data_IF_060104293526
#
_entry.id   IF_060104293526
#
_cell.length_a   1.000
_cell.length_b   1.000
_cell.length_c   1.000
_cell.angle_alpha   90.00
_cell.angle_beta   90.00
_cell.angle_gamma   90.00
#
_symmetry.space_group_name_H-M   'P 1'
#
loop_
_entity.id
_entity.type
_entity.pdbx_description
1 polymer ?
#
# COMPACT_ATOMS: atom_id res chain seq x y z
N UNK A 1 14.62 -0.15 -36.83
CA UNK A 1 14.67 0.96 -36.67
C UNK A 1 15.21 1.61 -35.12
N UNK A 2 16.23 2.49 -34.99
CA UNK A 2 16.65 3.55 -34.29
C UNK A 2 15.77 4.09 -32.92
N UNK A 3 15.72 3.81 -31.99
CA UNK A 3 15.02 4.24 -30.97
C UNK A 3 16.32 5.40 -29.81
N UNK A 4 17.14 5.78 -30.71
CA UNK A 4 18.33 6.60 -30.13
C UNK A 4 17.54 8.12 -30.15
N UNK A 5 17.49 8.43 -28.96
CA UNK A 5 17.38 9.93 -29.03
C UNK A 5 15.92 10.81 -27.98
N UNK A 6 15.65 9.93 -27.32
CA UNK A 6 14.60 10.65 -25.98
C UNK A 6 15.67 10.71 -25.24
N UNK A 7 15.74 11.69 -24.57
CA UNK A 7 16.26 12.33 -23.06
C UNK A 7 16.10 11.91 -22.15
N UNK A 8 17.23 11.51 -21.41
CA UNK A 8 17.09 10.87 -20.17
C UNK A 8 15.86 11.73 -19.01
N UNK A 9 14.85 11.31 -18.69
CA UNK A 9 13.90 12.37 -18.33
C UNK A 9 14.41 12.98 -16.80
N UNK A 10 15.13 13.51 -16.65
CA UNK A 10 14.94 14.31 -15.62
C UNK A 10 13.80 15.44 -15.82
N UNK A 11 13.18 14.50 -15.44
CA UNK A 11 11.34 15.80 -15.44
C UNK A 11 10.82 15.72 -14.21
N UNK A 12 11.42 16.00 -12.54
CA UNK A 12 10.61 16.23 -11.58
C UNK A 12 9.46 17.33 -11.76
N UNK A 13 8.44 17.30 -11.90
CA UNK A 13 7.47 18.64 -12.38
C UNK A 13 6.70 18.30 -11.52
N UNK A 14 6.07 19.19 -10.19
CA UNK A 14 5.28 19.09 -9.31
C UNK A 14 4.22 20.00 -9.80
N UNK A 15 2.92 19.99 -10.13
CA UNK A 15 1.89 20.88 -10.28
C UNK A 15 0.58 20.09 -9.66
N UNK A 16 -0.05 21.18 -8.53
CA UNK A 16 -1.17 21.17 -8.12
C UNK A 16 -2.98 21.24 -8.97
N UNK A 17 -3.85 20.19 -8.25
CA UNK A 17 -5.18 20.36 -8.68
C UNK A 17 -5.76 20.92 -7.45
N UNK A 18 -6.44 22.17 -8.17
CA UNK A 18 -7.29 22.99 -6.94
C UNK A 18 -8.42 22.91 -7.02
N UNK A 19 -9.17 21.66 -7.52
CA UNK A 19 -10.41 21.17 -7.49
C UNK A 19 -11.25 20.96 -6.48
N UNK A 20 -10.44 21.15 -5.05
CA UNK A 20 -11.45 21.15 -3.81
C UNK A 20 -10.26 21.64 -2.84
N UNK A 21 -10.16 22.07 -1.70
CA UNK A 21 -9.60 22.34 -0.78
C UNK A 21 -8.35 22.59 -0.18
N UNK A 22 -7.95 21.17 -1.17
CA UNK A 22 -6.60 20.84 -0.81
C UNK A 22 -6.27 20.06 -2.17
N UNK A 23 -4.93 20.58 -2.55
CA UNK A 23 -4.40 20.23 -3.95
C UNK A 23 -3.79 18.90 -3.84
N UNK A 24 -3.92 18.10 -5.10
CA UNK A 24 -3.05 17.10 -5.68
C UNK A 24 -1.73 17.59 -6.42
N UNK A 25 -0.63 16.71 -5.85
CA UNK A 25 0.34 16.88 -6.44
C UNK A 25 1.04 15.86 -7.49
N UNK A 26 1.63 16.22 -8.47
CA UNK A 26 1.56 14.92 -9.54
C UNK A 26 3.30 14.89 -9.90
N UNK A 27 3.67 13.60 -10.17
CA UNK A 27 4.99 13.76 -9.89
C UNK A 27 5.12 12.56 -11.21
N UNK A 28 5.82 13.29 -12.04
CA UNK A 28 6.51 11.91 -13.11
C UNK A 28 7.70 11.35 -13.12
N UNK A 29 8.22 10.29 -13.21
CA UNK A 29 9.69 10.20 -13.22
C UNK A 29 9.87 8.87 -13.92
N UNK A 30 11.19 8.70 -13.61
CA UNK A 30 11.92 7.36 -15.14
C UNK A 30 11.28 6.14 -13.82
N UNK A 31 10.90 4.97 -14.67
CA UNK A 31 10.69 3.62 -14.35
C UNK A 31 11.90 3.07 -12.70
N UNK A 32 12.81 3.74 -13.41
CA UNK A 32 14.30 3.78 -12.79
C UNK A 32 14.69 4.54 -11.78
N UNK A 33 13.67 5.35 -11.55
CA UNK A 33 14.28 6.55 -10.27
C UNK A 33 14.42 5.56 -9.38
N UNK A 34 15.17 6.26 -8.57
CA UNK A 34 15.77 5.87 -7.17
C UNK A 34 14.52 5.95 -6.13
N UNK A 35 14.14 4.77 -5.26
CA UNK A 35 13.31 4.83 -4.49
C UNK A 35 13.63 5.88 -3.03
N UNK A 36 14.90 6.01 -3.00
CA UNK A 36 15.41 7.22 -1.98
C UNK A 36 15.13 8.73 -2.35
N UNK A 37 15.47 9.03 -3.70
CA UNK A 37 15.30 10.28 -3.87
C UNK A 37 13.60 10.33 -4.20
N UNK A 38 12.86 9.72 -4.81
CA UNK A 38 11.67 9.76 -4.70
C UNK A 38 10.96 10.14 -3.23
N UNK A 39 10.90 8.87 -2.13
CA UNK A 39 10.99 9.39 -0.67
C UNK A 39 11.19 10.72 -0.13
N UNK A 40 12.54 11.04 -0.22
CA UNK A 40 12.83 12.23 0.51
C UNK A 40 11.77 13.60 -0.28
N UNK A 41 11.16 13.25 -1.73
CA UNK A 41 10.66 14.63 -2.27
C UNK A 41 9.59 14.08 -1.73
N UNK A 42 8.92 13.57 -1.28
CA UNK A 42 7.40 13.80 -0.60
C UNK A 42 7.47 13.79 0.78
N UNK A 43 8.39 13.53 1.55
CA UNK A 43 9.14 13.45 2.85
C UNK A 43 8.90 14.76 3.27
N UNK A 44 10.22 15.79 2.70
CA UNK A 44 10.22 16.84 2.78
C UNK A 44 8.87 18.03 2.47
N UNK A 45 8.17 17.44 1.77
CA UNK A 45 6.69 18.49 1.66
C UNK A 45 5.45 17.93 2.80
N UNK A 46 5.74 17.12 3.27
CA UNK A 46 5.18 16.77 4.43
C UNK A 46 5.32 16.64 5.69
N UNK A 47 4.86 17.47 6.49
CA UNK A 47 4.70 18.14 7.91
C UNK A 47 5.44 16.96 8.88
N UNK A 48 5.28 15.92 8.64
CA UNK A 48 6.01 15.13 9.84
C UNK A 48 6.23 13.04 8.97
N UNK A 49 7.54 12.73 9.32
CA UNK A 49 7.51 11.01 8.50
C UNK A 49 6.52 10.15 8.60
N UNK A 50 6.18 9.54 7.80
CA UNK A 50 5.41 8.49 8.18
C UNK A 50 5.64 7.70 9.24
N UNK A 51 4.81 7.04 10.33
CA UNK A 51 5.14 5.72 11.13
C UNK A 51 4.43 4.53 10.83
N UNK A 52 3.48 4.64 9.96
CA UNK A 52 2.46 3.87 9.15
C UNK A 52 2.84 3.39 7.57
N UNK A 53 2.82 2.84 6.85
CA UNK A 53 2.58 2.47 5.49
C UNK A 53 1.68 1.36 5.12
N UNK A 54 0.18 1.83 5.25
CA UNK A 54 -0.94 0.67 4.45
C UNK A 54 -0.57 0.94 2.73
N UNK A 55 -0.07 -0.22 2.23
CA UNK A 55 0.26 -0.52 1.06
C UNK A 55 -1.40 -1.12 0.54
N UNK A 56 -2.30 -0.87 0.06
CA UNK A 56 -3.37 -1.16 -0.86
C UNK A 56 -3.04 -1.77 -2.06
N UNK A 57 -3.20 -3.05 -2.14
CA UNK A 57 -3.33 -3.73 -3.44
C UNK A 57 -4.62 -4.39 -3.31
N UNK A 58 -4.96 -4.29 -5.01
CA UNK A 58 -6.41 -5.09 -5.46
C UNK A 58 -6.85 -4.71 -6.63
N UNK A 59 -7.75 -4.80 -7.09
CA UNK A 59 -8.43 -5.04 -8.37
C UNK A 59 -8.27 -3.78 -8.92
N UNK A 60 -7.61 -3.67 -10.32
CA UNK A 60 -7.69 -2.81 -11.31
C UNK A 60 -8.80 -2.33 -11.99
N UNK A 61 -9.56 -3.07 -12.52
CA UNK A 61 -10.65 -3.17 -12.96
C UNK A 61 -12.04 -2.90 -11.62
N UNK A 62 -12.92 -2.34 -12.64
CA UNK A 62 -14.46 -2.55 -11.16
C UNK A 62 -14.52 -3.98 -11.10
N UNK A 63 -14.60 -3.89 -9.72
CA UNK A 63 -15.25 -4.96 -8.55
C UNK A 63 -16.37 -4.22 -7.57
N UNK A 64 -17.12 -5.05 -7.44
CA UNK A 64 -17.99 -5.21 -6.17
C UNK A 64 -17.76 -5.85 -4.75
N UNK A 65 -18.01 -5.17 -3.78
CA UNK A 65 -18.08 -6.28 -2.65
C UNK A 65 -19.76 -5.41 -1.85
N UNK A 66 -19.05 -6.35 -0.90
CA UNK A 66 -20.77 -5.91 0.12
C UNK A 66 -20.62 -4.28 0.55
N UNK A 67 -21.73 -3.94 0.62
CA UNK A 67 -21.45 -2.18 0.93
C UNK A 67 -21.13 -2.61 2.82
N UNK A 68 -21.52 -3.14 3.38
CA UNK A 68 -21.05 -3.28 5.18
C UNK A 68 -19.43 -3.92 4.99
N UNK A 69 -18.89 -4.21 4.05
CA UNK A 69 -18.01 -4.69 4.52
C UNK A 69 -17.06 -3.55 3.23
N UNK A 70 -17.76 -2.57 1.88
CA UNK A 70 -17.10 -1.37 1.80
C UNK A 70 -16.81 -0.31 2.99
N UNK A 71 -17.89 0.11 3.53
CA UNK A 71 -17.98 0.98 4.60
C UNK A 71 -16.71 0.68 5.74
N UNK A 72 -16.84 -1.03 6.06
CA UNK A 72 -16.11 -0.88 7.48
C UNK A 72 -14.23 -1.42 6.84
N UNK A 73 -14.22 -1.77 5.40
CA UNK A 73 -13.04 -1.02 4.65
C UNK A 73 -12.69 0.63 4.81
N UNK A 74 -13.39 0.98 4.17
CA UNK A 74 -12.91 2.25 4.04
C UNK A 74 -12.76 3.44 4.97
N UNK A 75 -13.53 2.63 6.20
CA UNK A 75 -13.62 3.60 7.52
C UNK A 75 -11.67 3.30 8.49
N UNK A 76 -11.96 1.71 8.62
CA UNK A 76 -10.53 1.11 9.26
C UNK A 76 -9.01 1.27 8.34
N UNK A 77 -9.37 1.88 6.92
CA UNK A 77 -7.68 2.42 5.98
C UNK A 77 -7.69 3.31 6.83
N UNK A 78 -8.81 4.52 6.80
CA UNK A 78 -8.71 5.97 7.28
C UNK A 78 -8.06 6.31 9.05
N UNK A 79 -8.86 5.29 9.55
CA UNK A 79 -8.86 4.99 11.44
C UNK A 79 -7.40 4.62 11.46
N UNK A 80 -6.57 3.78 10.67
CA UNK A 80 -5.94 3.60 11.00
C UNK A 80 -4.35 4.22 10.45
N UNK A 81 -4.41 4.64 9.32
CA UNK A 81 -3.64 5.98 9.07
C UNK A 81 -4.15 7.33 9.44
N UNK A 82 -4.71 7.73 10.22
CA UNK A 82 -4.85 8.98 10.73
C UNK A 82 -4.58 8.34 12.58
N UNK A 83 -4.75 7.35 12.72
CA UNK A 83 -3.63 6.96 14.26
C UNK A 83 -2.04 6.79 14.39
N UNK A 84 -1.69 6.27 13.05
CA UNK A 84 -0.42 5.80 13.23
C UNK A 84 0.24 7.15 12.55
N UNK A 85 -0.25 8.28 12.38
CA UNK A 85 0.28 9.44 11.52
C UNK A 85 0.90 8.70 10.04
N UNK A 86 -0.07 7.87 9.59
CA UNK A 86 0.55 6.96 8.40
C UNK A 86 0.16 7.57 7.11
N UNK A 87 0.41 6.80 6.14
CA UNK A 87 0.79 6.70 4.75
C UNK A 87 -0.29 5.67 3.63
N UNK A 88 -1.11 6.22 3.01
CA UNK A 88 -1.57 5.39 2.39
C UNK A 88 -1.10 5.15 1.12
N UNK A 89 -0.88 3.99 0.61
CA UNK A 89 -0.06 3.84 -0.99
C UNK A 89 -1.34 2.77 -1.71
N UNK A 90 -1.60 2.91 -2.81
CA UNK A 90 -2.40 2.96 -3.91
C UNK A 90 -2.47 2.71 -5.74
N UNK A 91 -2.76 1.96 -6.36
CA UNK A 91 -2.55 2.31 -7.82
C UNK A 91 -2.63 3.88 -8.53
N UNK A 92 -3.56 4.77 -7.43
CA UNK A 92 -4.01 5.84 -8.22
C UNK A 92 -4.98 6.18 -9.44
N UNK A 93 -5.46 4.94 -9.61
CA UNK A 93 -6.18 5.33 -10.72
C UNK A 93 -8.00 5.61 -10.38
N UNK A 94 -8.67 6.21 -11.13
CA UNK A 94 -9.91 6.29 -10.97
C UNK A 94 -10.92 5.06 -11.01
N UNK A 95 -10.72 3.90 -11.10
CA UNK A 95 -10.97 2.77 -11.12
C UNK A 95 -10.25 1.76 -10.25
N UNK A 96 -11.51 1.15 -9.90
CA UNK A 96 -10.80 -0.31 -8.89
C UNK A 96 -10.54 0.18 -7.29
N UNK A 97 -9.76 -0.17 -7.30
CA UNK A 97 -9.13 -0.03 -5.61
C UNK A 97 -8.42 1.63 -5.31
N UNK A 98 -8.17 2.04 -6.55
CA UNK A 98 -7.34 3.34 -6.12
C UNK A 98 -8.49 4.72 -5.79
N UNK A 99 -10.00 4.32 -6.85
CA UNK A 99 -11.30 4.65 -6.81
C UNK A 99 -11.93 4.24 -5.39
N UNK A 100 -12.15 3.62 -5.04
CA UNK A 100 -12.40 3.07 -3.37
C UNK A 100 -11.45 3.60 -2.71
N UNK A 101 -10.06 3.65 -2.67
CA UNK A 101 -9.53 4.42 -1.62
C UNK A 101 -9.58 6.00 -1.49
N UNK A 102 -10.14 6.57 -2.84
CA UNK A 102 -10.21 8.14 -3.31
C UNK A 102 -11.61 8.29 -2.84
N UNK A 103 -12.24 7.68 -2.67
CA UNK A 103 -13.68 7.61 -2.37
C UNK A 103 -13.82 7.38 -0.35
N UNK A 104 -12.93 6.87 0.16
CA UNK A 104 -12.63 6.78 1.83
C UNK A 104 -11.79 7.99 2.09
N UNK A 105 -11.27 8.27 1.34
CA UNK A 105 -11.02 10.21 1.92
C UNK A 105 -11.52 10.96 1.58
N UNK A 106 -12.06 11.05 0.42
CA UNK A 106 -13.29 11.74 0.10
C UNK A 106 -14.32 11.92 1.60
N UNK A 107 -14.96 11.12 1.81
CA UNK A 107 -15.58 10.87 2.81
C UNK A 107 -14.93 11.06 4.08
N UNK A 108 -14.04 10.76 4.36
CA UNK A 108 -13.12 11.51 5.60
C UNK A 108 -12.82 12.99 5.67
N UNK A 109 -12.53 13.61 4.33
CA UNK A 109 -13.12 14.99 3.96
C UNK A 109 -14.36 15.89 4.53
N UNK A 110 -15.38 15.19 3.59
CA UNK A 110 -16.60 16.05 3.96
C UNK A 110 -17.28 15.74 5.15
N UNK A 111 -17.17 14.39 5.72
CA UNK A 111 -18.26 14.33 7.13
C UNK A 111 -17.31 14.34 8.03
N UNK A 112 -15.61 14.26 8.56
CA UNK A 112 -14.90 14.07 9.84
C UNK A 112 -14.38 15.80 9.57
N UNK A 113 -14.86 16.54 8.99
CA UNK A 113 -13.42 17.89 8.71
C UNK A 113 -12.54 17.48 8.37
N UNK A 114 -12.07 16.67 8.14
CA UNK A 114 -10.79 16.10 6.82
C UNK A 114 -9.71 16.00 8.29
N UNK A 115 -9.13 14.59 8.27
CA UNK A 115 -7.85 14.27 8.72
C UNK A 115 -7.08 15.39 8.60
N UNK A 116 -6.28 16.26 8.73
CA UNK A 116 -5.49 17.76 8.28
C UNK A 116 -3.84 17.02 7.59
N UNK A 117 -3.85 16.02 8.46
CA UNK A 117 -2.43 15.22 8.02
C UNK A 117 -2.32 13.53 6.94
N UNK A 118 -3.55 13.48 6.57
CA UNK A 118 -4.12 12.46 5.75
C UNK A 118 -3.44 12.46 4.46
N UNK A 119 -1.67 11.74 3.99
CA UNK A 119 -1.21 11.72 3.03
C UNK A 119 -1.33 10.22 2.23
N UNK A 120 -1.95 10.42 1.13
CA UNK A 120 -2.06 9.09 0.43
C UNK A 120 -1.33 9.22 -0.90
N UNK A 121 -1.07 8.45 -1.79
CA UNK A 121 -0.11 8.14 -2.48
C UNK A 121 -0.50 7.30 -3.77
N UNK A 122 -0.92 8.01 -5.18
CA UNK A 122 -1.21 6.98 -6.11
C UNK A 122 0.16 6.53 -6.74
N UNK A 123 0.30 5.61 -6.95
CA UNK A 123 1.72 4.88 -8.34
C UNK A 123 1.04 3.97 -8.84
N UNK A 124 1.65 4.73 -10.38
CA UNK A 124 1.22 4.21 -11.61
C UNK A 124 2.11 3.98 -12.43
N UNK A 125 2.22 3.30 -13.81
CA UNK A 125 2.18 3.68 -14.92
C UNK A 125 2.27 5.23 -15.37
N UNK A 126 3.17 5.84 -16.53
CA UNK A 126 2.46 6.99 -17.26
C UNK A 126 1.34 6.18 -18.72
N UNK A 127 1.86 5.34 -19.28
CA UNK A 127 1.61 4.46 -19.84
C UNK A 127 0.15 3.62 -19.44
N UNK A 128 0.18 3.65 -18.69
CA UNK A 128 -1.48 3.14 -17.89
C UNK A 128 -2.24 4.18 -18.43
N UNK A 129 -2.29 5.21 -18.28
CA UNK A 129 -3.27 6.33 -18.60
C UNK A 129 -4.03 6.77 -19.96
N UNK A 130 -5.17 7.05 -20.20
CA UNK A 130 -5.49 7.05 -21.56
C UNK A 130 -4.62 8.34 -22.53
N UNK A 131 -4.50 8.22 -23.58
CA UNK A 131 -3.78 8.78 -24.27
C UNK A 131 -4.15 10.71 -24.22
N UNK A 132 -5.24 10.86 -24.16
CA UNK A 132 -5.84 12.19 -23.61
C UNK A 132 -5.13 12.67 -22.46
N UNK A 133 -5.59 11.79 -21.54
CA UNK A 133 -4.83 12.26 -20.15
C UNK A 133 -3.26 13.03 -20.34
N UNK A 134 -2.56 11.92 -21.04
CA UNK A 134 -1.32 12.00 -20.89
C UNK A 134 -0.77 13.22 -22.15
N UNK A 135 -1.27 13.87 -22.88
CA UNK A 135 -1.18 14.69 -23.96
C UNK A 135 -1.65 16.07 -22.69
N UNK A 136 -2.34 16.05 -22.38
CA UNK A 136 -3.03 17.08 -21.24
C UNK A 136 -1.83 17.19 -20.30
N UNK A 137 -1.57 16.15 -19.65
CA UNK A 137 -0.27 16.16 -18.23
C UNK A 137 0.90 16.55 -19.24
N UNK A 138 0.83 16.11 -20.58
CA UNK A 138 2.37 16.74 -21.16
C UNK A 138 2.41 18.02 -21.35
N UNK A 139 1.40 18.47 -22.14
CA UNK A 139 1.53 19.92 -22.38
C UNK A 139 1.41 21.06 -21.04
N UNK A 140 0.58 20.50 -19.92
CA UNK A 140 1.19 21.16 -18.21
C UNK A 140 2.83 21.07 -17.73
N UNK A 141 3.18 19.56 -18.17
CA UNK A 141 4.78 19.51 -17.62
C UNK A 141 5.79 20.42 -18.46
N UNK A 142 4.96 20.80 -20.17
CA UNK A 142 6.47 21.63 -20.42
C UNK A 142 5.98 23.02 -20.20
N UNK A 143 4.21 23.63 -20.11
CA UNK A 143 3.96 25.08 -19.92
C UNK A 143 4.90 25.51 -18.59
N UNK A 144 5.47 24.22 -17.34
CA UNK A 144 5.52 24.85 -15.59
C UNK A 144 6.79 24.93 -16.59
N UNK A 145 7.46 23.54 -16.76
CA UNK A 145 9.07 24.18 -17.28
C UNK A 145 9.08 25.04 -17.35
N UNK A 146 8.65 25.29 -18.59
CA UNK A 146 8.76 26.74 -19.53
C UNK A 146 8.94 28.22 -18.59
N UNK A 147 7.57 28.17 -17.86
CA UNK A 147 7.00 29.18 -16.95
C UNK A 147 8.53 29.06 -15.55
N UNK A 148 9.01 27.95 -15.21
CA UNK A 148 9.88 27.84 -14.07
C UNK A 148 11.03 28.68 -14.41
N UNK A 149 11.50 28.20 -15.74
CA UNK A 149 12.81 28.45 -16.45
C UNK A 149 12.45 30.07 -16.43
N UNK A 150 11.27 30.93 -16.40
CA UNK A 150 11.29 31.86 -17.07
C UNK A 150 10.64 33.14 -15.41
N UNK A 151 11.36 32.33 -14.08
CA UNK A 151 10.82 32.59 -12.90
C UNK A 151 9.58 33.16 -12.30
N UNK A 152 8.68 31.94 -13.00
CA UNK A 152 6.91 31.74 -12.05
C UNK A 152 7.73 30.88 -10.84
N UNK A 153 6.81 30.88 -10.01
CA UNK A 153 6.49 30.25 -8.79
C UNK A 153 6.14 28.74 -9.24
N UNK A 154 6.52 27.73 -8.81
CA UNK A 154 5.75 26.65 -8.92
C UNK A 154 4.45 25.98 -8.47
N UNK A 155 3.80 27.08 -7.44
CA UNK A 155 2.36 27.08 -6.81
C UNK A 155 1.48 27.62 -7.70
N UNK A 156 1.97 28.33 -8.76
CA UNK A 156 1.03 29.41 -9.60
C UNK A 156 0.34 28.59 -10.99
N UNK A 157 1.06 26.86 -10.82
CA UNK A 157 0.09 25.73 -11.95
C UNK A 157 -1.03 25.46 -11.51
N UNK A 158 -2.35 25.74 -12.00
CA UNK A 158 -4.10 24.72 -11.81
C UNK A 158 -3.72 23.34 -12.89
N UNK A 159 -4.09 22.40 -12.38
CA UNK A 159 -4.19 20.76 -12.96
C UNK A 159 -5.62 21.29 -13.84
N UNK A 160 -5.09 20.40 -15.33
CA UNK A 160 -6.27 20.72 -16.60
C UNK A 160 -7.71 20.28 -16.05
N UNK A 161 -9.27 21.31 -15.50
CA UNK A 161 -10.49 20.47 -15.60
C UNK A 161 -11.03 19.32 -16.63
N UNK A 162 -9.81 19.65 -17.82
CA UNK A 162 -10.73 18.47 -18.78
C UNK A 162 -10.37 16.93 -17.98
N UNK A 163 -9.92 16.96 -17.78
CA UNK A 163 -8.76 15.17 -17.53
C UNK A 163 -9.90 15.10 -16.04
N UNK A 164 -11.18 16.00 -15.56
CA UNK A 164 -12.02 15.17 -14.93
C UNK A 164 -13.28 14.97 -15.23
N UNK A 165 -13.20 15.47 -16.38
CA UNK A 165 -14.85 15.08 -16.98
C UNK A 165 -15.03 13.55 -17.66
N UNK A 166 -13.71 13.21 -17.84
CA UNK A 166 -13.50 11.57 -19.01
C UNK A 166 -14.25 10.52 -17.78
N UNK A 167 -15.36 10.19 -17.64
CA UNK A 167 -15.95 8.93 -16.75
C UNK A 167 -15.69 7.39 -17.14
N UNK A 168 -15.31 7.18 -18.04
CA UNK A 168 -15.12 5.93 -18.64
C UNK A 168 -13.97 5.47 -19.08
N UNK A 169 -12.58 6.19 -18.96
CA UNK A 169 -11.70 5.49 -18.65
C UNK A 169 -10.88 5.63 -17.28
N UNK A 170 -10.20 4.81 -17.43
CA UNK A 170 -8.65 4.89 -15.61
C UNK A 170 -8.41 6.15 -16.00
N UNK A 171 -8.75 6.79 -15.35
CA UNK A 171 -8.08 8.34 -15.21
C UNK A 171 -7.32 8.48 -14.02
N UNK A 172 -6.80 9.49 -13.29
CA UNK A 172 -6.00 9.48 -11.86
C UNK A 172 -7.33 9.95 -11.53
N UNK A 173 -6.84 9.37 -9.72
CA UNK A 173 -7.66 9.68 -8.77
C UNK A 173 -7.31 10.65 -7.93
N UNK A 174 -8.52 11.92 -8.02
CA UNK A 174 -8.03 13.31 -7.96
C UNK A 174 -8.43 13.49 -6.38
N UNK A 175 -8.70 12.36 -5.56
CA UNK A 175 -9.13 12.83 -3.97
C UNK A 175 -7.30 12.51 -3.19
N UNK A 176 -6.26 12.13 -4.02
CA UNK A 176 -5.01 11.83 -3.42
C UNK A 176 -4.27 12.94 -3.67
N UNK A 177 -3.28 12.77 -2.09
CA UNK A 177 -2.35 13.65 -2.15
C UNK A 177 -1.35 14.09 -3.28
N UNK A 178 -0.70 12.70 -3.60
CA UNK A 178 0.08 12.44 -4.30
C UNK A 178 0.36 11.44 -5.49
N UNK A 179 0.92 11.79 -6.56
CA UNK A 179 0.33 10.73 -7.88
C UNK A 179 1.38 10.84 -8.62
N UNK A 180 2.38 9.71 -8.55
CA UNK A 180 3.37 8.97 -9.05
C UNK A 180 3.29 8.39 -10.59
N UNK A 181 3.62 8.96 -11.41
CA UNK A 181 3.74 8.51 -12.88
C UNK A 181 5.13 8.00 -12.94
N UNK A 182 5.06 6.67 -13.18
CA UNK A 182 6.34 5.96 -13.77
C UNK A 182 6.53 5.59 -15.43
N UNK A 183 7.43 6.11 -15.93
CA UNK A 183 7.32 6.55 -17.24
C UNK A 183 8.67 5.18 -18.21
N UNK A 184 8.47 4.27 -18.79
CA UNK A 184 9.29 3.15 -19.03
C UNK A 184 9.62 3.84 -21.07
N UNK A 185 8.20 4.82 -21.11
CA UNK A 185 8.54 5.24 -22.91
C UNK A 185 7.89 4.37 -23.12
N UNK A 186 6.93 2.92 -22.54
CA UNK A 186 5.97 2.00 -22.83
C UNK A 186 4.31 2.75 -22.57
N UNK A 187 3.46 2.48 -23.50
CA UNK A 187 1.89 2.68 -23.78
C UNK A 187 1.31 1.73 -23.19
N UNK A 188 2.22 1.01 -22.05
CA UNK A 188 1.79 -0.27 -22.04
C UNK A 188 1.58 -0.70 -20.23
N UNK A 189 1.03 -1.47 -19.36
CA UNK A 189 1.02 -2.00 -18.42
C UNK A 189 0.44 -1.58 -17.36
N UNK A 190 0.05 -1.98 -16.04
CA UNK A 190 -0.87 -1.21 -15.17
C UNK A 190 -0.35 -1.37 -13.99
N UNK A 191 1.14 -1.82 -13.83
CA UNK A 191 1.26 -2.43 -13.22
C UNK A 191 3.20 -1.48 -12.33
N UNK A 192 3.12 -1.28 -11.32
CA UNK A 192 4.23 -0.55 -10.62
C UNK A 192 4.40 -1.38 -9.29
N UNK A 193 4.20 -2.42 -9.03
CA UNK A 193 4.32 -3.03 -7.63
C UNK A 193 5.67 -3.28 -7.21
N UNK A 194 6.54 -3.33 -8.00
CA UNK A 194 8.19 -3.25 -8.11
C UNK A 194 9.04 -1.61 -7.37
N UNK A 195 8.17 -0.92 -8.06
CA UNK A 195 8.61 0.41 -7.57
C UNK A 195 7.63 0.86 -5.97
N UNK A 196 6.45 0.34 -6.01
CA UNK A 196 6.29 0.24 -4.56
C UNK A 196 6.50 -0.12 -3.92
N UNK A 197 7.09 -1.83 -3.71
CA UNK A 197 7.68 -2.38 -3.02
C UNK A 197 8.76 -1.74 -2.73
N UNK A 198 9.53 -0.90 -3.55
CA UNK A 198 11.28 -0.02 -3.12
C UNK A 198 10.67 0.80 -2.47
N UNK A 199 9.63 1.73 -2.81
CA UNK A 199 9.00 2.65 -1.78
C UNK A 199 8.98 1.93 -0.54
N UNK A 200 7.94 1.04 -1.00
CA UNK A 200 7.89 0.93 0.98
C UNK A 200 8.70 0.54 1.22
N UNK A 201 9.99 -0.41 0.83
CA UNK A 201 11.34 -1.06 1.58
C UNK A 201 12.04 0.31 2.36
N UNK A 202 12.60 1.62 0.89
CA UNK A 202 13.08 2.92 1.57
C UNK A 202 12.15 3.48 2.76
N UNK A 203 10.86 3.59 2.70
CA UNK A 203 9.68 4.03 3.83
C UNK A 203 10.18 3.68 5.24
N UNK A 204 10.55 2.01 5.25
CA UNK A 204 10.89 1.80 6.16
C UNK A 204 12.10 1.14 6.63
N UNK A 205 12.95 1.60 5.93
CA UNK A 205 14.58 1.58 6.06
C UNK A 205 14.25 2.13 7.76
N UNK A 206 15.61 1.39 8.81
CA UNK A 206 16.13 1.58 9.89
C UNK A 206 16.06 2.80 10.38
N UNK A 207 16.64 3.88 9.66
CA UNK A 207 16.86 5.43 9.81
C UNK A 207 15.16 6.21 9.86
N UNK A 208 14.43 5.39 9.40
CA UNK A 208 13.28 6.01 9.32
C UNK A 208 11.60 5.71 10.45
N UNK A 209 12.18 4.82 10.71
CA UNK A 209 11.41 4.40 12.23
C UNK A 209 10.15 4.24 11.82
N UNK A 210 9.57 3.49 10.99
CA UNK A 210 8.11 3.44 9.89
C UNK A 210 8.40 1.96 9.87
N UNK A 211 6.92 1.66 9.96
CA UNK A 211 6.41 -0.12 9.87
C UNK A 211 5.36 -0.27 8.30
N UNK A 212 5.67 -0.84 8.00
CA UNK A 212 4.08 -1.24 6.55
C UNK A 212 3.51 -2.67 6.68
N UNK A 213 2.18 -2.35 6.54
CA UNK A 213 1.12 -3.10 6.35
C UNK A 213 1.14 -3.42 4.70
N UNK A 214 0.53 -4.52 4.23
CA UNK A 214 0.20 -5.07 3.30
C UNK A 214 -1.29 -5.09 3.04
N UNK A 215 -2.44 -4.29 2.61
CA UNK A 215 -3.77 -4.92 2.53
C UNK A 215 -4.12 -5.34 1.33
N UNK A 216 -4.98 -6.21 0.89
CA UNK A 216 -5.22 -7.26 -0.25
C UNK A 216 -6.65 -6.89 -0.28
N UNK A 217 -7.56 -6.42 -1.19
CA UNK A 217 -8.29 -6.33 -1.41
C UNK A 217 -9.08 -6.72 -2.68
N UNK A 218 -9.71 -7.85 -2.95
CA UNK A 218 -10.34 -8.69 -3.93
C UNK A 218 -8.71 -9.51 -4.76
N UNK A 219 -8.19 -8.91 -5.65
CA UNK A 219 -7.02 -9.17 -6.23
C UNK A 219 -7.04 -10.09 -7.51
N UNK A 220 -6.61 -9.48 -8.50
CA UNK A 220 -5.84 -10.60 -9.81
C UNK A 220 -5.25 -11.31 -9.65
N UNK A 221 -4.35 -12.05 -10.89
CA UNK A 221 -3.33 -13.43 -10.16
C UNK A 221 -1.98 -12.75 -10.14
N UNK A 222 -1.86 -11.07 -10.01
CA UNK A 222 -0.51 -10.50 -10.25
C UNK A 222 -0.32 -10.29 -8.60
N UNK A 223 -1.26 -10.38 -7.79
CA UNK A 223 -1.57 -10.08 -6.28
C UNK A 223 -0.78 -11.66 -5.59
N UNK A 224 -0.85 -12.66 -6.21
CA UNK A 224 -0.08 -13.71 -5.53
C UNK A 224 1.29 -13.23 -5.20
N UNK A 225 2.06 -12.61 -6.70
CA UNK A 225 3.41 -12.25 -6.67
C UNK A 225 3.80 -11.26 -5.59
N UNK A 226 3.07 -10.54 -4.72
CA UNK A 226 2.86 -9.30 -4.40
C UNK A 226 3.12 -9.66 -2.44
N UNK A 227 2.51 -10.59 -2.37
CA UNK A 227 1.92 -11.29 -1.29
C UNK A 227 3.59 -12.32 -1.00
N UNK A 228 3.66 -12.93 -2.05
CA UNK A 228 5.02 -13.59 -1.89
C UNK A 228 6.23 -12.42 -1.62
N UNK A 229 6.50 -11.58 -2.30
CA UNK A 229 7.44 -10.78 -1.99
C UNK A 229 7.30 -9.83 -0.86
N UNK A 230 6.31 -9.75 -0.23
CA UNK A 230 6.07 -9.19 1.28
C UNK A 230 6.20 -9.97 2.07
N UNK A 231 6.11 -11.15 1.65
CA UNK A 231 6.44 -11.96 3.03
C UNK A 231 7.54 -12.48 2.82
N UNK A 232 8.41 -12.94 1.73
CA UNK A 232 9.91 -12.47 2.03
C UNK A 232 10.75 -11.48 2.74
N UNK A 233 9.92 -10.27 2.00
CA UNK A 233 10.37 -8.85 3.10
C UNK A 233 9.94 -8.71 4.41
N UNK A 234 9.36 -10.34 5.19
CA UNK A 234 8.60 -10.22 6.72
C UNK A 234 8.21 -9.23 6.98
N UNK A 235 7.25 -8.89 5.67
CA UNK A 235 6.19 -7.91 6.00
C UNK A 235 4.66 -8.31 6.35
N UNK A 236 3.90 -7.91 7.30
CA UNK A 236 2.68 -8.28 7.20
C UNK A 236 1.45 -8.05 6.41
N UNK A 237 0.61 -8.99 6.13
CA UNK A 237 -0.28 -8.66 4.85
C UNK A 237 -1.69 -9.01 5.64
N UNK A 238 -2.61 -8.32 5.38
CA UNK A 238 -3.87 -7.98 5.90
C UNK A 238 -4.44 -8.28 4.27
N UNK A 239 -5.03 -9.41 5.01
CA UNK A 239 -6.46 -10.53 3.54
C UNK A 239 -7.65 -9.41 3.84
N UNK A 240 -8.96 -8.91 3.40
CA UNK A 240 -10.08 -8.39 3.19
C UNK A 240 -10.98 -10.07 2.83
N UNK A 241 -11.11 -10.59 3.88
CA UNK A 241 -12.14 -11.45 3.02
C UNK A 241 -13.86 -10.98 3.33
N UNK A 242 -13.95 -11.97 2.20
CA UNK A 242 -15.33 -11.44 1.32
C UNK A 242 -15.22 -10.46 0.32
N UNK A 243 -14.19 -9.69 -0.08
CA UNK A 243 -14.00 -8.67 -1.16
C UNK A 243 -13.62 -9.20 -2.57
N UNK A 244 -13.27 -10.91 -2.50
CA UNK A 244 -13.56 -11.60 -3.95
C UNK A 244 -12.07 -11.83 -4.40
N UNK A 245 -12.34 -13.21 -5.63
CA UNK A 245 -11.12 -13.62 -6.32
C UNK A 245 -10.05 -14.13 -5.81
N UNK A 246 -9.15 -13.44 -5.74
CA UNK A 246 -7.71 -13.69 -4.64
C UNK A 246 -7.90 -13.96 -3.23
N UNK A 247 -7.98 -12.82 -3.03
CA UNK A 247 -8.52 -12.27 -1.68
C UNK A 247 -9.08 -13.74 -1.02
N UNK A 248 -10.10 -14.17 -1.34
CA UNK A 248 -11.44 -14.97 -0.87
C UNK A 248 -10.74 -16.25 -1.17
N UNK A 249 -9.94 -16.84 -1.94
CA UNK A 249 -9.16 -18.01 -2.25
C UNK A 249 -8.15 -18.05 -1.17
N UNK A 250 -7.63 -17.04 -0.92
CA UNK A 250 -6.28 -17.17 0.44
C UNK A 250 -6.81 -17.32 2.08
N UNK A 251 -8.10 -16.45 1.67
CA UNK A 251 -8.74 -16.33 3.20
C UNK A 251 -9.51 -17.59 3.50
N UNK A 252 -10.42 -18.55 2.64
CA UNK A 252 -10.82 -19.53 2.92
C UNK A 252 -9.74 -20.46 3.06
N UNK A 253 -8.47 -20.46 2.49
CA UNK A 253 -7.46 -21.39 2.57
C UNK A 253 -7.09 -21.19 4.47
N UNK A 254 -7.00 -19.77 4.46
CA UNK A 254 -6.19 -19.23 6.24
C UNK A 254 -7.43 -19.63 6.99
N UNK A 255 -9.04 -19.44 7.09
CA UNK A 255 -9.91 -20.17 7.84
C UNK A 255 -9.99 -21.41 8.59
N UNK A 256 -9.88 -22.49 7.53
CA UNK A 256 -10.53 -23.68 8.13
C UNK A 256 -9.50 -24.25 8.59
N UNK A 257 -9.97 -25.05 9.12
CA UNK A 257 -9.25 -26.14 10.11
C UNK A 257 -8.84 -27.61 9.17
N UNK A 258 -7.36 -27.91 9.53
CA UNK A 258 -6.95 -28.52 8.63
C UNK A 258 -7.60 -29.96 8.26
N UNK A 259 -8.38 -30.85 9.21
CA UNK A 259 -9.05 -31.95 8.90
C UNK A 259 -10.13 -31.60 8.14
N UNK A 260 -10.47 -30.95 7.16
CA UNK A 260 -11.94 -30.96 6.87
C UNK A 260 -11.27 -31.05 5.20
N UNK A 261 -10.58 -30.80 4.44
CA UNK A 261 -10.62 -30.79 3.07
C UNK A 261 -8.96 -30.77 2.93
N UNK A 262 -8.08 -31.54 2.09
CA UNK A 262 -6.61 -31.64 1.71
C UNK A 262 -6.84 -29.90 1.17
N UNK A 263 -5.78 -29.25 1.13
CA UNK A 263 -5.36 -27.89 0.94
C UNK A 263 -5.88 -27.59 -0.67
N UNK A 264 -4.55 -28.88 -1.11
CA UNK A 264 -4.80 -28.83 -2.81
C UNK A 264 -6.03 -28.65 -3.54
N UNK A 265 -7.54 -29.76 -2.55
CA UNK A 265 -8.88 -29.76 -3.30
C UNK A 265 -9.33 -28.17 -3.20
N UNK A 266 -9.09 -27.92 -2.01
CA UNK A 266 -9.45 -26.28 -1.75
C UNK A 266 -9.13 -25.87 -2.49
N UNK A 267 -7.58 -25.10 -3.09
CA UNK A 267 -6.85 -24.38 -4.35
C UNK A 267 -7.22 -24.50 -5.35
N UNK A 268 -7.70 -26.14 -5.48
CA UNK A 268 -8.65 -26.36 -7.11
C UNK A 268 -9.66 -25.52 -7.23
N UNK A 269 -10.34 -26.15 -6.43
CA UNK A 269 -12.18 -25.58 -6.17
C UNK A 269 -12.14 -23.83 -6.30
N UNK A 270 -11.00 -22.81 -5.42
CA UNK A 270 -10.99 -21.54 -5.11
C UNK A 270 -10.57 -21.00 -6.57
N UNK A 271 -9.55 -21.86 -6.89
CA UNK A 271 -8.98 -21.55 -8.45
C UNK A 271 -9.97 -21.46 -9.29
N UNK A 272 -10.56 -22.31 -9.78
CA UNK A 272 -11.80 -22.55 -10.55
C UNK A 272 -13.03 -21.84 -10.40
N UNK A 273 -13.18 -21.30 -9.48
CA UNK A 273 -13.88 -19.90 -9.08
C UNK A 273 -13.51 -19.49 -10.06
N UNK A 274 -12.19 -18.53 -9.59
CA UNK A 274 -11.22 -17.22 -9.94
C UNK A 274 -11.39 -17.13 -11.24
N UNK A 275 -11.15 -18.62 -12.01
CA UNK A 275 -11.02 -17.92 -13.60
C UNK A 275 -12.13 -18.20 -14.21
N UNK A 276 -13.36 -19.09 -13.86
CA UNK A 276 -14.74 -19.01 -14.35
C UNK A 276 -15.40 -17.90 -14.36
N UNK A 277 -15.11 -16.69 -13.23
CA UNK A 277 -15.42 -15.49 -13.36
C UNK A 277 -14.50 -14.73 -14.41
N UNK A 278 -13.46 -14.88 -14.97
CA UNK A 278 -12.26 -14.18 -15.56
C UNK A 278 -12.77 -14.60 -17.08
N UNK A 279 -14.54 -14.56 -17.74
CA UNK A 279 -15.12 -14.56 -19.18
C UNK A 279 -14.84 -13.72 -19.48
N UNK A 280 -13.67 -13.41 -20.21
CA UNK A 280 -13.57 -12.53 -21.76
C UNK A 280 -11.94 -12.82 -22.30
N UNK A 281 -12.40 -13.49 -24.04
CA UNK A 281 -11.60 -13.90 -24.24
C UNK A 281 -10.31 -14.00 -24.74
N UNK A 282 -9.77 -14.71 -23.52
CA UNK A 282 -8.57 -15.57 -23.30
C UNK A 282 -8.24 -17.13 -24.36
N UNK A 283 -7.39 -17.25 -24.61
CA UNK A 283 -6.71 -18.72 -25.16
C UNK A 283 -6.93 -20.10 -24.06
N UNK A 284 -7.94 -20.79 -24.30
CA UNK A 284 -8.06 -21.65 -23.48
C UNK A 284 -6.48 -22.31 -22.62
N UNK A 285 -5.72 -22.43 -23.57
CA UNK A 285 -4.51 -23.08 -23.05
C UNK A 285 -3.48 -21.89 -22.45
N UNK A 286 -4.02 -21.02 -21.95
CA UNK A 286 -3.47 -19.39 -21.24
C UNK A 286 -3.82 -19.56 -19.88
N UNK A 287 -5.02 -19.81 -20.01
CA UNK A 287 -5.48 -20.09 -18.79
C UNK A 287 -5.31 -21.14 -17.78
N UNK A 288 -5.13 -22.33 -18.50
CA UNK A 288 -4.73 -23.71 -17.83
C UNK A 288 -3.04 -23.23 -17.21
N UNK A 289 -2.14 -22.68 -17.94
CA UNK A 289 -0.75 -22.43 -17.79
C UNK A 289 -0.64 -21.29 -16.98
N UNK A 290 -2.11 -20.30 -16.67
CA UNK A 290 -1.81 -19.29 -15.99
C UNK A 290 -2.39 -20.16 -14.53
N UNK A 291 -3.55 -20.90 -14.32
CA UNK A 291 -3.88 -21.42 -13.02
C UNK A 291 -2.91 -22.39 -12.83
N UNK A 292 -2.37 -23.05 -13.28
CA UNK A 292 -1.19 -23.72 -12.80
C UNK A 292 -0.05 -22.81 -12.37
N UNK A 293 0.05 -22.02 -12.66
CA UNK A 293 1.07 -20.67 -12.12
C UNK A 293 0.85 -20.42 -10.64
N UNK A 294 -0.70 -20.01 -10.56
CA UNK A 294 -1.24 -19.71 -9.50
C UNK A 294 -1.25 -20.57 -8.32
N UNK A 295 -2.23 -21.47 -9.02
CA UNK A 295 -1.25 -23.16 -7.45
C UNK A 295 -0.13 -23.21 -7.37
N UNK A 296 1.01 -23.34 -8.13
CA UNK A 296 2.13 -22.97 -7.29
C UNK A 296 2.30 -21.60 -6.66
N UNK A 297 2.11 -20.93 -7.18
CA UNK A 297 2.26 -19.45 -6.31
C UNK A 297 1.50 -19.67 -4.64
N UNK A 298 0.44 -20.11 -4.51
CA UNK A 298 -0.43 -20.27 -3.88
C UNK A 298 0.25 -21.72 -2.66
N UNK A 299 0.66 -22.70 -3.37
CA UNK A 299 1.41 -23.75 -2.64
C UNK A 299 2.54 -23.00 -2.04
N UNK A 300 3.61 -21.85 -2.67
CA UNK A 300 4.44 -21.57 -1.79
C UNK A 300 3.96 -20.52 -0.93
N UNK A 301 3.20 -19.48 -0.88
CA UNK A 301 2.79 -19.03 0.80
C UNK A 301 2.43 -19.79 1.38
N UNK A 302 1.71 -20.89 0.88
CA UNK A 302 1.06 -21.59 2.43
C UNK A 302 2.04 -22.54 2.81
N UNK A 303 3.61 -22.45 1.99
CA UNK A 303 4.35 -22.81 3.00
C UNK A 303 5.59 -22.58 3.23
N UNK A 304 5.01 -21.11 3.22
CA UNK A 304 6.22 -20.11 3.31
C UNK A 304 6.59 -20.20 5.15
N UNK A 305 7.82 -20.17 5.88
CA UNK A 305 8.30 -19.93 7.07
C UNK A 305 7.17 -19.01 7.81
N UNK A 306 6.96 -17.86 7.21
CA UNK A 306 6.41 -16.91 7.71
C UNK A 306 5.11 -16.78 7.15
N UNK A 307 4.26 -17.97 6.82
CA UNK A 307 2.76 -17.77 6.85
C UNK A 307 2.21 -17.05 7.98
N UNK A 308 2.28 -16.96 9.23
CA UNK A 308 1.67 -16.73 10.06
C UNK A 308 1.98 -14.54 10.06
N UNK A 309 2.43 -14.14 8.96
CA UNK A 309 2.29 -12.89 8.53
C UNK A 309 1.13 -12.69 8.09
N UNK A 310 0.45 -13.82 7.55
CA UNK A 310 -0.90 -13.50 6.91
C UNK A 310 -2.28 -13.44 7.93
N UNK A 311 -2.83 -12.39 7.54
CA UNK A 311 -3.58 -12.04 8.68
C UNK A 311 -5.26 -12.01 7.94
N UNK A 312 -6.08 -12.43 8.59
CA UNK A 312 -7.49 -12.42 8.05
C UNK A 312 -8.26 -11.48 8.76
N UNK A 313 -8.92 -10.01 7.91
CA UNK A 313 -10.31 -9.99 8.45
C UNK A 313 -11.30 -10.42 8.00
N UNK A 314 -12.18 -10.35 8.51
CA UNK A 314 -13.65 -11.21 8.50
C UNK A 314 -14.84 -9.89 9.08
N UNK A 315 -15.73 -10.11 8.15
CA UNK A 315 -17.01 -9.12 9.23
C UNK A 315 -17.73 -9.94 10.67
N UNK A 316 -17.50 -11.32 10.13
CA UNK A 316 -18.22 -12.08 11.13
C UNK A 316 -17.48 -12.21 12.68
N UNK A 317 -16.27 -11.15 12.43
CA UNK A 317 -15.58 -11.01 13.61
C UNK A 317 -15.57 -10.06 14.25
N UNK A 318 -15.77 -10.05 15.48
CA UNK A 318 -15.86 -9.02 15.92
C UNK A 318 -14.74 -7.89 16.44
N UNK A 319 -14.16 -7.54 15.69
CA UNK A 319 -13.19 -6.80 14.95
C UNK A 319 -13.28 -5.68 13.59
N UNK A 320 -12.78 -4.71 13.42
CA UNK A 320 -12.36 -3.67 12.72
C UNK A 320 -10.99 -4.14 11.91
N UNK A 321 -11.22 -3.07 10.86
CA UNK A 321 -9.85 -3.58 9.59
C UNK A 321 -8.58 -2.99 10.54
N UNK A 322 -8.71 -1.74 11.15
CA UNK A 322 -7.84 -0.31 11.73
C UNK A 322 -6.91 -2.06 12.67
N UNK A 323 -7.55 -2.01 13.62
CA UNK A 323 -7.67 -3.34 15.01
C UNK A 323 -6.59 -4.29 14.16
N UNK A 324 -6.88 -5.10 12.72
CA UNK A 324 -6.73 -6.15 12.06
C UNK A 324 -5.02 -5.81 11.72
N UNK A 325 -4.84 -4.67 11.35
CA UNK A 325 -3.51 -3.72 10.41
C UNK A 325 -2.65 -3.66 11.89
N UNK A 326 -3.53 -3.17 12.97
CA UNK A 326 -2.31 -3.10 13.92
C UNK A 326 -1.88 -4.83 14.68
N UNK A 327 -3.33 -5.59 14.85
CA UNK A 327 -2.66 -7.03 15.59
C UNK A 327 -1.89 -7.60 14.36
N UNK A 328 -1.94 -7.03 13.11
CA UNK A 328 -0.79 -7.96 12.34
C UNK A 328 0.75 -7.42 12.55
N UNK A 329 0.95 -5.78 12.68
CA UNK A 329 2.03 -5.05 13.18
C UNK A 329 2.95 -6.19 14.36
N UNK A 330 1.75 -5.93 15.51
CA UNK A 330 2.31 -6.56 16.58
C UNK A 330 2.76 -8.11 16.28
N UNK A 331 1.72 -8.85 15.75
CA UNK A 331 2.41 -9.76 15.43
C UNK A 331 3.24 -10.51 14.91
N UNK A 332 3.95 -9.70 13.82
CA UNK A 332 4.81 -9.61 13.35
C UNK A 332 6.14 -8.97 14.09
N UNK A 333 5.94 -8.10 15.21
CA UNK A 333 7.02 -7.78 16.27
C UNK A 333 7.40 -8.79 16.78
N UNK A 334 6.52 -9.75 17.61
CA UNK A 334 6.34 -10.71 18.34
C UNK A 334 7.47 -11.88 17.77
N UNK A 335 6.96 -12.23 16.35
CA UNK A 335 7.86 -13.24 15.63
C UNK A 335 9.17 -13.10 15.56
N UNK A 336 9.51 -11.47 15.36
CA UNK A 336 11.20 -10.97 15.17
C UNK A 336 11.91 -11.25 15.99
N UNK A 337 11.50 -10.86 17.44
CA UNK A 337 12.14 -10.92 18.58
C UNK A 337 12.45 -11.99 18.79
N UNK A 338 13.98 -12.39 19.10
CA UNK A 338 14.52 -13.06 19.44
C UNK A 338 14.14 -13.90 20.81
N UNK A 339 13.90 -15.06 21.03
CA UNK A 339 12.70 -15.85 22.30
C UNK A 339 13.89 -15.85 22.94
N UNK A 340 15.34 -16.20 22.15
CA UNK A 340 16.43 -16.74 23.88
C UNK A 340 17.64 -15.58 23.53
N UNK A 341 17.83 -15.16 24.16
CA UNK A 341 19.65 -14.45 24.73
C UNK A 341 20.32 -15.27 25.43
N UNK A 342 20.62 -16.84 24.86
CA UNK A 342 21.64 -17.25 25.88
C UNK A 342 23.05 -17.86 25.21
N UNK A 343 23.61 -16.28 24.58
CA UNK A 343 24.94 -16.55 23.72
C UNK A 343 25.29 -15.06 23.81
N UNK A 344 26.64 -14.86 24.22
CA UNK A 344 27.24 -13.66 24.45
C UNK A 344 27.84 -12.62 23.64
N UNK A 345 27.18 -12.99 22.16
CA UNK A 345 27.68 -12.34 21.43
C UNK A 345 26.83 -11.66 20.24
N UNK A 346 25.71 -10.56 20.80
CA UNK A 346 25.51 -9.88 20.48
C UNK A 346 26.17 -8.36 20.46
N UNK A 347 26.32 -7.89 18.78
CA UNK A 347 27.07 -6.97 18.78
C UNK A 347 26.57 -5.57 19.13
N UNK A 348 26.87 -4.74 19.31
CA UNK A 348 26.20 -2.96 20.57
C UNK A 348 25.57 -2.54 18.79
N UNK A 349 25.83 -2.87 17.91
CA UNK A 349 25.00 -1.89 16.72
C UNK A 349 23.12 -3.17 16.81
N UNK A 350 23.29 -3.99 16.97
CA UNK A 350 21.71 -4.61 16.73
C UNK A 350 20.93 -4.26 18.44
N UNK A 351 21.69 -4.10 19.19
CA UNK A 351 21.25 -3.76 20.65
C UNK A 351 20.61 -2.17 20.28
N UNK A 352 21.15 -1.38 19.87
CA UNK A 352 20.15 0.03 19.77
C UNK A 352 19.07 0.57 18.23
N UNK A 353 19.13 -0.43 17.29
CA UNK A 353 18.27 -0.90 16.37
C UNK A 353 17.09 -1.88 17.00
N UNK A 354 17.17 -2.59 17.67
CA UNK A 354 15.94 -3.39 18.55
C UNK A 354 15.48 -1.76 19.52
N UNK A 355 16.16 -1.12 19.89
CA UNK A 355 15.79 -0.10 20.40
C UNK A 355 14.59 1.07 19.82
N UNK A 356 15.26 1.24 19.45
CA UNK A 356 14.14 1.94 18.12
C UNK A 356 13.24 1.88 17.97
N UNK A 357 12.81 1.06 17.07
CA UNK A 357 11.70 -0.19 16.93
C UNK A 357 10.83 -0.26 18.12
N UNK A 358 11.30 -0.23 19.24
CA UNK A 358 10.56 -0.50 20.58
C UNK A 358 9.87 0.50 20.60
N UNK A 359 10.64 1.72 20.83
CA UNK A 359 9.46 3.11 20.81
C UNK A 359 8.89 3.56 19.98
N UNK A 360 8.95 3.71 18.63
CA UNK A 360 7.57 3.48 17.79
C UNK A 360 6.54 2.66 18.30
N UNK A 361 6.86 1.11 18.07
CA UNK A 361 5.84 -0.11 18.44
C UNK A 361 4.71 0.68 19.19
N UNK A 362 5.64 0.68 20.91
CA UNK A 362 5.13 1.65 21.91
C UNK A 362 4.10 2.72 22.08
N UNK A 363 4.85 3.52 21.11
CA UNK A 363 3.82 4.90 20.73
C UNK A 363 2.43 4.49 19.97
N UNK A 364 3.01 3.68 19.50
CA UNK A 364 1.67 3.26 18.43
C UNK A 364 0.96 2.65 19.11
N UNK A 365 0.93 1.81 19.86
CA UNK A 365 0.30 0.97 21.07
C UNK A 365 -0.34 1.97 21.96
N UNK A 366 0.25 2.92 22.15
CA UNK A 366 -0.60 4.26 22.90
C UNK A 366 -1.73 4.52 22.51
N UNK A 367 -1.31 4.98 21.07
CA UNK A 367 -2.06 6.01 20.22
C UNK A 367 -3.23 5.28 19.81
N UNK A 368 -2.93 3.71 19.47
CA UNK A 368 -4.22 2.86 19.33
C UNK A 368 -4.97 2.43 20.62
N UNK A 369 -4.33 2.63 21.48
CA UNK A 369 -5.21 2.36 23.04
C UNK A 369 -5.77 0.99 22.87
N UNK A 370 -4.18 -0.15 22.62
CA UNK A 370 -4.32 -1.19 22.80
C UNK A 370 -3.58 -1.58 23.72
N UNK A 371 -3.87 -2.42 24.79
CA UNK A 371 -3.35 -2.97 25.98
C UNK A 371 -2.47 -3.92 25.88
N UNK A 372 -3.55 -4.82 24.95
CA UNK A 372 -2.49 -6.25 24.46
C UNK A 372 -1.33 -6.30 23.69
N UNK A 373 -1.19 -5.11 22.89
CA UNK A 373 -0.63 -4.42 21.89
C UNK A 373 0.82 -4.10 23.30
N UNK A 374 0.48 -3.11 24.03
CA UNK A 374 1.31 -2.46 24.92
C UNK A 374 1.87 -3.67 25.60
N UNK A 375 1.47 -4.60 26.07
CA UNK A 375 1.79 -5.92 26.81
C UNK A 375 2.47 -6.78 26.22
N UNK A 376 2.71 -6.94 24.73
CA UNK A 376 3.35 -7.52 23.79
C UNK A 376 4.86 -6.65 23.74
N UNK A 377 4.43 -5.48 23.20
CA UNK A 377 5.84 -4.66 23.40
C UNK A 377 6.90 -4.62 24.73
N UNK A 378 5.72 -4.38 25.72
CA UNK A 378 6.92 -4.36 27.02
C UNK A 378 7.33 -5.47 27.47
N UNK A 379 6.78 -6.49 27.18
CA UNK A 379 7.52 -7.87 27.51
C UNK A 379 9.09 -8.22 27.15
N UNK A 380 9.36 -7.22 26.25
CA UNK A 380 10.56 -7.30 25.40
C UNK A 380 11.47 -6.05 25.59
N UNK A 381 11.04 -5.57 26.53
CA UNK A 381 12.14 -3.89 27.19
C UNK A 381 12.29 -4.67 28.71
N UNK A 382 13.40 -4.18 28.91
CA UNK A 382 14.17 -4.52 30.16
C UNK A 382 13.69 -2.95 31.32
N UNK A 383 13.43 -3.60 32.17
CA UNK A 383 12.89 -2.45 33.28
C UNK A 383 14.56 -1.06 33.18
N UNK A 384 15.06 -1.25 32.81
CA UNK A 384 16.14 -0.03 32.94
C UNK A 384 16.72 0.79 32.12
N UNK A 385 16.40 0.57 31.02
CA UNK A 385 16.59 1.48 30.00
C UNK A 385 15.25 2.52 29.53
N UNK A 386 14.67 2.79 29.88
CA UNK A 386 13.44 4.07 29.24
C UNK A 386 13.67 5.49 30.02
N UNK A 387 13.88 6.35 28.75
CA UNK A 387 13.98 7.59 29.09
C UNK A 387 12.67 7.78 28.41
N UNK A 388 11.12 6.99 28.73
CA UNK A 388 10.10 7.91 28.46
C UNK A 388 9.75 9.70 28.65
N UNK A 389 9.26 9.95 27.45
CA UNK A 389 8.55 11.45 27.52
C UNK A 389 8.00 11.37 28.69
N UNK A 390 7.52 12.71 29.14
CA UNK A 390 7.05 12.79 30.62
C UNK A 390 5.29 12.09 30.48
N UNK A 391 4.90 11.98 29.68
CA UNK A 391 3.28 11.28 29.59
C UNK A 391 3.73 9.81 30.03
N UNK A 392 4.72 9.09 30.04
CA UNK A 392 4.63 7.76 29.80
C UNK A 392 4.70 7.00 31.27
N UNK A 393 5.30 8.13 32.13
CA UNK A 393 5.44 7.99 33.65
C UNK A 393 4.12 8.49 34.58
N UNK A 394 2.99 8.60 33.68
CA UNK A 394 1.78 8.65 33.95
C UNK A 394 0.96 7.78 34.01
N UNK A 395 1.21 6.30 33.21
CA UNK A 395 0.42 5.27 33.13
C UNK A 395 1.26 4.58 33.67
#
# INVERSE_FOLDING_TARGET
HSYEGQPKSQNFGIFYNQYESRLTKFIRCDLREEAEKLYKLIQDDCSQKPRLIISIYGGAKYFQMNERLEKEFMRGIIEAATIADGWILTNGLSRGIGKLVGEAILQDRTLNGGSKDLVSIGLAKWGSLPEETRELLSKKFTSQKNAIQNGAKEEDHEFPREILKTTDAATIERHLTYMVLFDDGKLSGYICDEQRRMFVQEATNDKNKCYAVTVIVEGGKNTLEVILNDLKDSRPVVIIDGSGRIADVLSDLLKRHPESVPEAVQIDAGLNNFFQNDEANSDTSCKTIERRLCKRQINEIMNMKYRDLLNVYSLDKDSNVAKTIFDAIFKRYEMMVPKHRGSCHDQPENQDHSRKSKETLLDLSIKWNSCEGLAKVLKHIKRKSIQVSPFSRLL
#
